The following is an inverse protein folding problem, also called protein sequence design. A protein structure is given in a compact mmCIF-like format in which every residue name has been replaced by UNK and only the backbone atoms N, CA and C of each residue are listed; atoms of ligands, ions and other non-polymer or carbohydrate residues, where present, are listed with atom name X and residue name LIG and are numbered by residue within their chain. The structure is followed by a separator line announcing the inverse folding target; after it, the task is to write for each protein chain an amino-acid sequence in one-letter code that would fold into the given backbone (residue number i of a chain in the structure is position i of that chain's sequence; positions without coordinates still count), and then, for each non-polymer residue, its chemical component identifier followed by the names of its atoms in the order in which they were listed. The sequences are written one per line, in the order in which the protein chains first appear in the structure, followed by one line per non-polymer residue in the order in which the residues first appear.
data_IF_583229157706
#
_entry.id   IF_583229157706
#
_cell.length_a   1.000
_cell.length_b   1.000
_cell.length_c   1.000
_cell.angle_alpha   90.00
_cell.angle_beta   90.00
_cell.angle_gamma   90.00
#
_symmetry.space_group_name_H-M   'P 1'
#
loop_
_entity.id
_entity.type
_entity.pdbx_description
1 polymer ?
#
# COMPACT_ATOMS: atom_id res chain seq x y z
N UNK A 1 11.57 -3.98 8.24
CA UNK A 1 10.65 -3.79 7.39
C UNK A 1 9.40 -3.47 7.44
N UNK A 2 8.92 -2.26 6.50
CA UNK A 2 7.46 -2.07 6.62
C UNK A 2 6.68 -3.24 5.59
N UNK A 3 5.01 -3.61 5.95
CA UNK A 3 4.33 -4.35 5.17
C UNK A 3 3.72 -3.68 4.15
N UNK A 4 3.14 -4.29 3.27
CA UNK A 4 2.45 -3.75 2.08
C UNK A 4 1.61 -2.45 2.40
N UNK A 5 0.84 -2.55 3.39
CA UNK A 5 -0.50 -1.59 4.06
C UNK A 5 0.39 -0.61 4.21
N UNK A 6 1.81 -0.57 5.38
CA UNK A 6 2.67 0.34 5.48
C UNK A 6 3.49 1.27 4.20
N UNK A 7 4.23 0.69 3.47
CA UNK A 7 4.82 1.25 2.34
C UNK A 7 3.92 2.22 1.48
N UNK A 8 2.51 1.73 1.73
CA UNK A 8 1.60 2.48 0.75
C UNK A 8 1.08 3.80 1.35
N UNK A 9 0.89 3.13 3.20
CA UNK A 9 0.45 4.64 3.59
C UNK A 9 1.44 5.61 4.38
N UNK A 10 2.94 5.14 3.65
CA UNK A 10 4.24 6.24 4.27
C UNK A 10 3.87 7.53 3.03
N UNK A 11 3.31 6.92 1.83
CA UNK A 11 3.08 8.12 0.94
C UNK A 11 1.96 8.93 1.34
N UNK A 12 1.02 9.01 1.87
CA UNK A 12 0.08 9.45 2.76
C UNK A 12 -0.14 10.31 3.67
N UNK A 13 1.69 9.47 4.89
CA UNK A 13 1.92 9.88 5.69
C UNK A 13 2.76 11.21 5.27
N UNK A 14 3.43 11.34 4.53
CA UNK A 14 4.69 12.02 3.61
C UNK A 14 3.80 13.29 3.84
N UNK A 15 2.35 13.47 3.29
CA UNK A 15 1.56 14.68 2.80
C UNK A 15 1.18 14.99 4.34
N UNK A 16 1.13 14.55 5.12
CA UNK A 16 0.33 14.89 6.84
C UNK A 16 -1.05 14.66 6.90
N UNK A 17 -1.42 12.91 5.80
CA UNK A 17 -2.98 12.91 5.60
C UNK A 17 -3.50 12.33 7.02
N UNK A 18 -4.63 12.57 7.48
CA UNK A 18 -5.16 11.95 8.77
C UNK A 18 -5.11 10.57 8.83
N UNK A 19 -4.79 9.95 10.05
CA UNK A 19 -5.10 8.98 9.62
C UNK A 19 -6.26 7.85 9.91
N UNK A 20 -7.36 8.79 9.93
CA UNK A 20 -8.58 8.38 9.21
C UNK A 20 -8.46 8.34 8.04
N UNK A 21 -8.10 8.64 6.86
CA UNK A 21 -7.88 8.96 5.65
C UNK A 21 -7.29 7.93 5.11
N UNK A 22 -5.86 7.77 6.05
CA UNK A 22 -4.74 6.46 5.63
C UNK A 22 -5.36 5.40 5.51
N UNK A 23 -6.57 4.75 6.60
CA UNK A 23 -7.28 3.83 6.99
C UNK A 23 -8.66 3.62 5.78
N UNK A 24 -8.56 4.52 5.28
CA UNK A 24 -9.55 4.72 4.20
C UNK A 24 -9.07 4.54 2.71
N UNK A 25 -8.15 5.45 2.83
CA UNK A 25 -7.66 5.08 1.16
C UNK A 25 -6.66 3.62 0.91
N UNK A 26 -5.44 3.23 1.52
CA UNK A 26 -5.20 2.44 1.39
C UNK A 26 -5.24 1.48 1.23
N UNK A 27 -6.83 0.78 2.00
CA UNK A 27 -7.33 -0.80 1.72
C UNK A 27 -8.14 -0.61 0.06
N UNK A 28 -8.61 0.54 -0.53
CA UNK A 28 -9.39 0.90 -1.62
C UNK A 28 -8.21 0.99 -2.72
N UNK A 29 -6.61 1.47 -2.48
CA UNK A 29 -6.00 1.05 -3.62
C UNK A 29 -4.88 -0.05 -3.77
N UNK A 30 -4.94 -0.76 -2.34
CA UNK A 30 -4.74 -2.39 -2.40
C UNK A 30 -5.72 -2.58 -3.40
N UNK A 31 -7.02 -2.92 -3.05
CA UNK A 31 -7.99 -3.21 -4.30
C UNK A 31 -8.02 -2.89 -4.89
N UNK A 32 -7.61 -1.72 -5.89
CA UNK A 32 -7.68 -0.98 -6.88
C UNK A 32 -6.61 -1.69 -8.04
N UNK A 33 -5.75 -2.53 -7.39
CA UNK A 33 -4.40 -3.05 -7.82
C UNK A 33 -3.96 -4.52 -7.72
N UNK A 34 -5.28 -5.14 -7.45
CA UNK A 34 -5.38 -6.69 -6.89
C UNK A 34 -4.78 -6.71 -5.83
N UNK A 35 -4.46 -6.55 -4.74
CA UNK A 35 -3.58 -7.10 -3.79
C UNK A 35 -4.24 -6.48 -2.16
N UNK A 36 -5.81 -6.86 -2.27
CA UNK A 36 -6.85 -6.57 -1.19
C UNK A 36 -5.96 -7.48 -0.13
N UNK A 37 -5.82 -8.60 -0.21
CA UNK A 37 -5.35 -9.73 1.03
C UNK A 37 -3.84 -9.69 1.26
N UNK A 38 -3.07 -8.68 0.45
CA UNK A 38 -1.64 -8.87 0.55
C UNK A 38 -1.06 -7.69 1.66
N UNK A 39 -1.88 -6.71 2.42
CA UNK A 39 -2.08 -5.52 3.06
C UNK A 39 -0.98 -6.12 4.30
N UNK A 40 -0.72 -7.11 5.17
CA UNK A 40 0.02 -7.53 5.36
C UNK A 40 1.22 -8.25 5.05
N UNK A 41 1.31 -8.34 3.80
CA UNK A 41 2.40 -9.17 3.55
C UNK A 41 4.20 -8.00 3.52
N UNK A 42 4.99 -8.71 3.87
CA UNK A 42 6.28 -7.91 3.57
C UNK A 42 6.93 -7.82 1.97
N UNK A 43 7.57 -7.01 1.57
CA UNK A 43 8.18 -7.19 0.36
C UNK A 43 8.65 -8.62 -0.64
N UNK A 44 9.19 -9.38 1.09
CA UNK A 44 10.24 -10.75 0.40
C UNK A 44 8.87 -11.66 0.49
N UNK A 45 7.81 -11.74 0.92
CA UNK A 45 6.73 -12.03 0.27
C UNK A 45 6.01 -12.23 -0.37
N UNK A 46 6.16 -11.68 -1.15
CA UNK A 46 5.50 -11.28 -2.78
C UNK A 46 6.29 -11.16 -3.84
N UNK A 47 5.62 -11.94 -4.70
CA UNK A 47 6.21 -12.09 -6.34
C UNK A 47 6.78 -10.93 -6.67
N UNK A 48 7.75 -10.73 -7.78
CA UNK A 48 8.03 -9.56 -8.66
C UNK A 48 7.35 -8.76 -9.17
N UNK A 49 5.95 -9.28 -9.70
CA UNK A 49 4.58 -8.58 -10.27
C UNK A 49 4.11 -8.35 -9.08
N UNK A 50 3.92 -8.75 -8.12
CA UNK A 50 3.20 -7.90 -6.95
C UNK A 50 4.61 -6.77 -6.19
N UNK A 51 5.29 -6.69 -6.36
CA UNK A 51 6.30 -5.86 -5.41
C UNK A 51 6.20 -4.60 -6.77
N UNK A 52 5.90 -4.77 -7.93
CA UNK A 52 5.69 -4.18 -9.26
C UNK A 52 4.44 -3.27 -8.83
N UNK A 53 3.15 -4.15 -8.42
CA UNK A 53 1.75 -3.35 -8.03
C UNK A 53 1.64 -2.61 -6.99
N UNK A 54 2.95 -3.05 -5.35
CA UNK A 54 2.79 -1.94 -4.72
C UNK A 54 3.88 -0.77 -4.98
N UNK A 55 4.28 -0.69 -6.01
CA UNK A 55 5.32 0.63 -6.21
C UNK A 55 4.35 1.18 -6.99
N UNK A 56 3.16 0.81 -8.02
CA UNK A 56 2.12 1.85 -8.83
C UNK A 56 1.43 2.12 -7.28
N UNK A 57 0.32 1.54 -6.88
CA UNK A 57 -0.29 1.73 -5.89
C UNK A 57 0.33 3.08 -4.42
N UNK A 58 1.95 2.87 -4.66
CA UNK A 58 2.22 4.05 -3.40
C UNK A 58 2.23 5.35 -4.80
N UNK A 59 2.37 4.89 -6.18
CA UNK A 59 1.81 6.47 -6.84
C UNK A 59 0.74 7.01 -7.24
N UNK A 60 -0.58 6.74 -6.84
CA UNK A 60 -1.84 6.08 -6.91
C UNK A 60 -2.14 7.49 -5.79
N UNK A 61 -1.85 6.78 -4.45
CA UNK A 61 -2.28 7.81 -3.09
C UNK A 61 -1.28 9.04 -2.88
#
# INVERSE_FOLDING_TARGET
NKTTFENIAFALEVVEASRREVLRQVPAVLELVGLRDKGKAYPHELSGGEQQRVSLARAIV
#
